data_IF_570470147579
#
_entry.id   IF_570470147579
#
_cell.length_a   1.000
_cell.length_b   1.000
_cell.length_c   1.000
_cell.angle_alpha   90.00
_cell.angle_beta   90.00
_cell.angle_gamma   90.00
#
_symmetry.space_group_name_H-M   'P 1'
#
loop_
_entity.id
_entity.type
_entity.pdbx_description
1 polymer ?
#
# COMPACT_ATOMS: atom_id res chain seq x y z
N UNK A 1 -6.73 -13.13 -50.05
CA UNK A 1 -7.26 -13.44 -49.05
C UNK A 1 -6.53 -13.83 -47.43
N UNK A 2 -5.80 -12.45 -46.78
CA UNK A 2 -5.15 -13.18 -45.43
C UNK A 2 -5.59 -14.33 -44.79
N UNK A 3 -5.12 -15.24 -44.75
CA UNK A 3 -4.83 -16.54 -43.86
C UNK A 3 -4.98 -16.01 -42.38
N UNK A 4 -6.14 -15.61 -41.73
CA UNK A 4 -5.81 -15.74 -40.21
C UNK A 4 -5.78 -16.16 -39.70
N UNK A 5 -3.97 -16.92 -39.35
CA UNK A 5 -4.04 -17.85 -38.17
C UNK A 5 -4.75 -17.33 -37.11
N UNK A 6 -5.76 -17.54 -36.35
CA UNK A 6 -5.44 -17.82 -34.82
C UNK A 6 -5.41 -18.61 -34.13
N UNK A 7 -4.02 -18.18 -33.35
CA UNK A 7 -3.27 -19.14 -32.42
C UNK A 7 -2.67 -18.25 -32.04
N UNK A 8 -1.47 -18.99 -30.69
CA UNK A 8 -0.52 -18.76 -30.26
C UNK A 8 0.90 -18.54 -31.26
N UNK A 9 1.87 -17.97 -31.56
CA UNK A 9 2.75 -18.47 -31.93
C UNK A 9 3.30 -20.11 -31.92
N UNK A 10 3.57 -20.59 -32.83
CA UNK A 10 3.90 -22.05 -32.76
C UNK A 10 5.70 -21.89 -32.24
N UNK A 11 6.08 -21.33 -31.68
CA UNK A 11 6.87 -21.37 -30.97
C UNK A 11 7.44 -19.98 -30.13
N UNK A 12 6.75 -20.52 -28.70
CA UNK A 12 6.98 -19.85 -27.67
C UNK A 12 8.32 -19.28 -27.34
N UNK A 13 8.65 -18.18 -26.88
CA UNK A 13 9.63 -17.74 -26.00
C UNK A 13 9.15 -18.56 -24.67
N UNK A 14 10.68 -19.29 -24.45
CA UNK A 14 11.11 -20.11 -22.69
C UNK A 14 11.43 -18.67 -22.04
N UNK A 15 12.23 -18.06 -22.50
CA UNK A 15 12.58 -16.52 -21.68
C UNK A 15 12.20 -15.33 -21.98
N UNK A 16 11.56 -14.37 -21.05
CA UNK A 16 11.25 -13.11 -21.38
C UNK A 16 12.41 -11.99 -21.81
N UNK A 17 12.86 -11.50 -22.79
CA UNK A 17 13.60 -10.81 -23.47
C UNK A 17 13.98 -9.44 -22.61
N UNK A 18 15.18 -9.39 -21.81
CA UNK A 18 15.60 -8.50 -21.19
C UNK A 18 16.56 -7.30 -21.60
N UNK A 19 16.00 -6.47 -21.92
CA UNK A 19 16.69 -5.10 -22.48
C UNK A 19 18.06 -4.89 -22.13
N UNK A 20 18.45 -5.21 -20.93
CA UNK A 20 19.70 -4.12 -20.30
C UNK A 20 20.40 -5.90 -19.98
N UNK A 21 20.23 -6.84 -20.63
CA UNK A 21 20.85 -7.99 -20.51
C UNK A 21 22.59 -7.87 -20.81
N UNK A 22 23.76 -7.89 -20.17
CA UNK A 22 24.98 -7.52 -20.30
C UNK A 22 25.46 -5.72 -20.23
N UNK A 23 24.58 -5.17 -19.99
CA UNK A 23 24.90 -3.65 -20.13
C UNK A 23 25.18 -3.42 -18.22
N UNK A 24 26.06 -3.28 -18.53
CA UNK A 24 26.48 -2.30 -16.79
C UNK A 24 25.84 -0.91 -16.48
N UNK A 25 24.70 -1.35 -16.32
CA UNK A 25 24.00 0.24 -15.33
C UNK A 25 25.08 0.69 -14.43
N UNK A 26 25.68 2.28 -14.53
CA UNK A 26 25.73 2.77 -13.31
C UNK A 26 24.91 2.90 -12.29
N UNK A 27 25.31 2.65 -11.14
CA UNK A 27 24.28 2.57 -9.77
C UNK A 27 23.26 4.00 -10.04
N UNK A 28 24.22 5.33 -10.58
CA UNK A 28 23.85 6.35 -10.35
C UNK A 28 23.22 6.59 -11.30
N UNK A 29 23.00 6.32 -12.86
CA UNK A 29 22.20 6.55 -13.88
C UNK A 29 20.53 6.66 -13.19
N UNK A 30 19.83 7.14 -13.98
CA UNK A 30 18.24 7.02 -13.72
C UNK A 30 17.70 5.58 -14.42
N UNK A 31 17.21 5.06 -13.50
CA UNK A 31 16.99 3.78 -13.35
C UNK A 31 17.76 2.81 -12.19
N UNK A 32 19.28 2.88 -12.20
CA UNK A 32 19.68 2.51 -11.26
C UNK A 32 19.28 2.51 -9.68
N UNK A 33 20.10 2.20 -9.00
CA UNK A 33 19.47 1.18 -7.48
C UNK A 33 19.35 3.09 -6.51
N UNK A 34 20.37 3.62 -7.23
CA UNK A 34 20.34 4.93 -6.31
C UNK A 34 19.85 6.05 -6.89
N UNK A 35 18.73 6.12 -8.40
CA UNK A 35 17.75 7.13 -8.94
C UNK A 35 16.69 6.21 -9.46
N UNK A 36 16.15 5.34 -8.58
CA UNK A 36 14.96 4.75 -9.10
C UNK A 36 13.72 5.70 -10.01
N UNK A 37 13.34 5.37 -10.99
CA UNK A 37 12.20 5.91 -11.82
C UNK A 37 11.19 6.54 -11.02
N UNK A 38 10.88 7.73 -11.10
CA UNK A 38 9.79 8.00 -10.20
C UNK A 38 8.85 7.46 -10.39
N UNK A 39 7.74 7.13 -9.50
CA UNK A 39 6.78 6.71 -9.73
C UNK A 39 5.40 7.20 -10.83
N UNK A 40 4.68 6.34 -11.87
CA UNK A 40 3.59 7.05 -12.86
C UNK A 40 2.41 7.44 -11.92
N UNK A 41 2.19 8.74 -12.33
CA UNK A 41 0.91 9.26 -11.38
C UNK A 41 0.67 10.42 -12.18
N UNK A 42 -0.53 10.65 -12.58
CA UNK A 42 -1.45 11.55 -12.95
C UNK A 42 -2.60 10.83 -14.45
N UNK A 43 -1.97 9.78 -14.76
CA UNK A 43 -2.16 9.08 -15.91
C UNK A 43 -3.32 7.71 -15.72
N UNK A 44 -4.27 7.84 -16.61
CA UNK A 44 -5.94 6.72 -16.88
C UNK A 44 -4.26 5.26 -16.82
N UNK A 45 -5.34 4.23 -16.12
CA UNK A 45 -4.32 2.64 -16.63
C UNK A 45 -3.71 2.36 -17.57
N UNK A 46 -4.75 2.73 -18.70
CA UNK A 46 -4.11 2.27 -20.45
C UNK A 46 -2.58 3.24 -20.88
N UNK A 47 -2.80 4.21 -20.31
CA UNK A 47 -1.46 5.09 -20.42
C UNK A 47 -0.49 4.76 -19.13
N UNK A 48 -0.54 4.66 -17.91
CA UNK A 48 -0.01 4.04 -17.16
C UNK A 48 0.74 2.88 -17.54
N UNK A 49 0.55 1.24 -18.26
CA UNK A 49 0.77 0.34 -18.78
C UNK A 49 1.93 0.65 -20.31
N UNK A 50 1.49 1.82 -20.95
CA UNK A 50 2.04 1.89 -21.92
C UNK A 50 4.03 2.38 -21.66
N UNK A 51 3.64 3.43 -20.29
CA UNK A 51 4.35 3.69 -19.76
C UNK A 51 5.67 2.93 -19.50
N UNK A 52 4.71 1.83 -18.53
CA UNK A 52 5.50 1.12 -17.73
C UNK A 52 5.82 -0.57 -19.16
N UNK A 53 5.28 -0.41 -19.87
CA UNK A 53 6.11 -1.22 -21.08
C UNK A 53 7.44 -0.44 -21.47
N UNK A 54 7.39 0.57 -21.98
CA UNK A 54 8.24 1.58 -22.11
C UNK A 54 9.34 1.36 -21.30
N UNK A 55 9.37 1.28 -20.11
CA UNK A 55 10.56 1.32 -19.08
C UNK A 55 10.90 -0.21 -18.76
N UNK A 56 9.83 -1.34 -18.71
CA UNK A 56 10.58 -3.28 -19.18
C UNK A 56 11.03 -3.11 -20.03
N UNK A 57 10.62 -2.49 -21.07
CA UNK A 57 11.43 -2.69 -22.70
C UNK A 57 12.59 -1.92 -23.08
N UNK A 58 12.99 -1.16 -21.85
CA UNK A 58 14.40 -0.46 -22.21
C UNK A 58 14.40 1.06 -23.17
N UNK A 59 12.87 1.00 -23.85
CA UNK A 59 12.21 2.49 -24.51
C UNK A 59 12.02 3.18 -24.18
N UNK A 60 11.66 3.50 -22.38
CA UNK A 60 11.71 4.93 -22.04
C UNK A 60 12.75 5.95 -22.35
N UNK A 61 12.37 6.53 -22.38
CA UNK A 61 13.14 8.35 -22.48
C UNK A 61 12.88 8.97 -21.61
N UNK A 62 13.75 9.61 -20.36
CA UNK A 62 13.26 10.37 -19.48
C UNK A 62 13.64 11.71 -19.62
N UNK A 63 12.81 12.71 -19.39
CA UNK A 63 12.63 14.05 -19.22
C UNK A 63 14.11 14.70 -18.72
N UNK A 64 15.18 15.55 -19.62
CA UNK A 64 16.76 16.23 -18.64
C UNK A 64 15.63 17.46 -18.30
N UNK A 65 14.99 18.45 -19.39
CA UNK A 65 14.65 19.59 -18.59
C UNK A 65 12.42 19.43 -18.77
N UNK A 66 12.54 20.18 -18.03
CA UNK A 66 10.58 20.17 -18.06
C UNK A 66 10.07 20.19 -19.12
N UNK A 67 8.97 19.95 -19.61
CA UNK A 67 8.74 20.32 -20.94
C UNK A 67 7.07 21.09 -20.47
N UNK A 68 6.81 21.59 -21.66
CA UNK A 68 6.05 23.08 -21.76
C UNK A 68 4.65 22.23 -21.66
N UNK A 69 3.73 22.57 -20.52
CA UNK A 69 2.22 21.94 -20.59
C UNK A 69 1.59 22.63 -21.18
N UNK A 70 0.75 21.57 -22.13
CA UNK A 70 -0.23 22.04 -23.25
C UNK A 70 -1.56 22.78 -22.92
N UNK A 71 -1.94 22.99 -21.18
CA UNK A 71 -3.11 24.22 -21.06
C UNK A 71 -2.86 25.70 -20.47
N UNK A 72 -1.56 25.42 -19.58
CA UNK A 72 -1.12 26.66 -19.24
C UNK A 72 0.13 27.18 -19.74
N UNK A 73 0.68 26.42 -20.87
CA UNK A 73 1.91 26.64 -21.69
C UNK A 73 3.40 27.04 -20.57
N UNK A 74 3.16 26.72 -19.52
CA UNK A 74 4.53 27.09 -18.49
C UNK A 74 5.19 25.49 -18.96
N UNK A 75 6.45 25.56 -18.45
CA UNK A 75 7.49 24.75 -18.57
C UNK A 75 7.52 24.08 -17.28
N UNK A 76 6.68 23.29 -16.97
CA UNK A 76 6.38 22.26 -15.70
C UNK A 76 5.93 20.98 -15.91
N UNK A 77 6.31 20.58 -16.83
CA UNK A 77 5.65 18.83 -16.94
C UNK A 77 7.25 18.13 -16.76
N UNK A 78 7.18 18.06 -15.59
CA UNK A 78 8.65 16.89 -14.80
C UNK A 78 8.35 15.35 -15.46
N UNK A 79 6.95 15.30 -15.28
CA UNK A 79 7.29 13.66 -15.74
C UNK A 79 7.06 13.44 -17.36
N UNK A 80 8.13 12.62 -17.49
CA UNK A 80 8.59 11.98 -19.19
C UNK A 80 6.65 11.36 -19.77
N UNK A 81 6.75 11.42 -20.76
CA UNK A 81 5.49 11.11 -21.61
C UNK A 81 4.48 11.91 -21.14
N UNK A 82 4.31 12.91 -20.18
CA UNK A 82 2.96 13.70 -20.13
C UNK A 82 2.78 14.63 -20.97
N UNK A 83 1.97 15.58 -21.00
CA UNK A 83 0.99 16.32 -22.10
C UNK A 83 0.95 17.89 -20.99
N UNK A 84 0.44 17.39 -19.81
CA UNK A 84 -0.26 18.07 -18.98
C UNK A 84 0.70 17.71 -17.60
N UNK A 85 0.60 19.08 -16.78
CA UNK A 85 1.86 18.90 -15.88
C UNK A 85 0.55 18.68 -14.76
N UNK A 86 1.09 18.65 -13.26
CA UNK A 86 0.16 17.81 -12.60
C UNK A 86 -0.99 18.86 -11.96
N UNK A 87 -0.81 20.24 -11.80
CA UNK A 87 -1.87 20.93 -11.74
C UNK A 87 -2.94 21.26 -12.58
N UNK A 88 -2.77 21.33 -13.89
CA UNK A 88 -3.80 21.35 -14.82
C UNK A 88 -4.26 19.95 -15.06
N UNK A 89 -4.22 19.18 -14.38
CA UNK A 89 -4.35 17.53 -14.84
C UNK A 89 -5.39 17.26 -13.84
N UNK A 90 -4.90 17.80 -12.34
CA UNK A 90 -5.95 18.01 -11.21
C UNK A 90 -7.12 18.60 -11.90
N UNK A 91 -6.74 20.13 -12.07
CA UNK A 91 -8.28 21.26 -12.27
C UNK A 91 -8.88 20.51 -13.04
N UNK A 92 -8.44 19.74 -14.15
CA UNK A 92 -9.52 19.45 -15.42
C UNK A 92 -9.86 18.49 -14.81
N UNK A 93 -9.42 17.44 -14.27
CA UNK A 93 -9.92 15.85 -13.70
C UNK A 93 -9.37 15.15 -14.75
N UNK A 94 -8.54 15.01 -15.71
CA UNK A 94 -8.11 14.61 -17.18
C UNK A 94 -6.36 14.08 -17.06
N UNK A 95 -6.74 12.91 -17.53
CA UNK A 95 -5.27 11.84 -17.62
C UNK A 95 -4.50 13.42 -18.46
N UNK A 96 -3.23 12.75 -17.78
CA UNK A 96 -1.94 13.66 -18.27
C UNK A 96 -1.16 13.36 -19.43
N UNK A 97 -1.57 12.10 -19.85
CA UNK A 97 -0.73 12.10 -20.60
C UNK A 97 -1.65 11.92 -22.04
N UNK A 98 -2.73 11.60 -22.08
CA UNK A 98 -3.92 11.28 -23.03
C UNK A 98 -4.93 12.34 -23.19
N UNK A 99 -5.27 13.25 -21.93
CA UNK A 99 -5.69 14.41 -22.00
C UNK A 99 -7.24 13.50 -21.79
N UNK A 100 -8.00 12.32 -21.89
CA UNK A 100 -9.19 12.14 -22.18
C UNK A 100 -9.82 12.31 -20.82
N UNK A 101 -11.00 12.65 -20.52
CA UNK A 101 -11.58 12.41 -19.34
C UNK A 101 -11.64 10.91 -18.88
N UNK A 102 -11.06 10.48 -17.80
CA UNK A 102 -11.58 8.57 -16.75
C UNK A 102 -11.86 9.16 -15.64
N UNK A 103 -13.05 8.00 -15.18
CA UNK A 103 -13.11 7.95 -13.78
C UNK A 103 -12.39 7.85 -12.77
N UNK A 104 -10.76 6.82 -13.17
CA UNK A 104 -9.62 6.24 -12.32
C UNK A 104 -8.24 7.11 -13.25
N UNK A 105 -7.94 7.44 -12.16
CA UNK A 105 -6.40 8.51 -12.81
C UNK A 105 -5.49 7.47 -11.77
N UNK A 106 -4.30 6.87 -11.73
CA UNK A 106 -3.16 6.37 -11.11
C UNK A 106 -2.50 7.30 -10.80
N UNK A 107 -2.18 6.65 -9.03
CA UNK A 107 -1.26 7.68 -8.88
C UNK A 107 -2.27 8.44 -7.31
N UNK A 108 -1.81 8.25 -6.09
CA UNK A 108 -2.60 8.99 -4.51
C UNK A 108 -2.00 10.49 -4.86
N UNK A 109 -3.10 11.70 -4.39
CA UNK A 109 -2.30 12.75 -4.22
C UNK A 109 -1.07 12.18 -2.98
N UNK A 110 -0.02 13.45 -3.07
CA UNK A 110 0.59 13.40 -1.82
C UNK A 110 0.31 14.02 -0.42
N UNK A 111 -0.71 14.92 -0.90
CA UNK A 111 -1.46 15.70 0.48
C UNK A 111 -2.27 14.61 1.21
N UNK A 112 -2.97 13.18 0.49
CA UNK A 112 -4.08 11.92 1.01
C UNK A 112 -2.99 11.25 1.73
N UNK A 113 -1.60 11.17 1.15
CA UNK A 113 -0.65 10.06 1.82
C UNK A 113 -0.05 10.68 2.91
N UNK A 114 -0.38 12.02 2.96
CA UNK A 114 0.87 12.62 4.42
C UNK A 114 -0.20 12.91 5.02
N UNK A 115 -1.63 12.66 4.77
CA UNK A 115 -2.79 12.82 5.71
C UNK A 115 -3.05 11.68 6.84
N UNK A 116 -2.80 10.73 5.59
CA UNK A 116 -2.81 9.03 5.81
C UNK A 116 -1.33 9.06 6.89
N UNK A 117 -0.89 8.96 6.58
CA UNK A 117 0.78 9.02 7.47
C UNK A 117 0.18 9.84 8.83
N UNK A 118 -0.04 11.22 9.14
CA UNK A 118 -0.55 11.44 10.44
C UNK A 118 -1.29 11.16 11.34
N UNK A 119 -2.03 10.66 10.80
CA UNK A 119 -3.46 10.09 11.10
C UNK A 119 -2.98 8.23 11.39
N UNK A 120 -1.85 7.88 10.67
CA UNK A 120 -1.21 6.64 11.59
C UNK A 120 -0.16 7.18 13.17
N UNK A 121 0.07 8.11 12.90
CA UNK A 121 1.42 8.74 13.60
C UNK A 121 0.16 9.07 14.94
N UNK A 122 -1.10 9.58 14.64
CA UNK A 122 -1.56 10.09 15.63
C UNK A 122 -1.85 8.89 16.38
N UNK A 123 -2.82 7.84 15.95
CA UNK A 123 -3.47 6.79 15.92
C UNK A 123 -2.52 5.64 16.98
N UNK A 124 -1.22 5.99 16.48
CA UNK A 124 0.45 5.13 17.15
C UNK A 124 0.24 5.61 18.45
N UNK A 125 0.51 7.53 18.62
CA UNK A 125 0.56 8.22 19.71
C UNK A 125 -0.62 7.72 20.96
N UNK A 126 -1.54 7.88 20.81
CA UNK A 126 -2.60 7.95 21.76
C UNK A 126 -3.41 6.28 21.70
N UNK A 127 -3.32 5.47 21.19
CA UNK A 127 -3.18 4.04 21.28
C UNK A 127 -2.49 3.52 22.70
N UNK A 128 -2.96 3.14 23.34
CA UNK A 128 -2.73 1.96 24.82
C UNK A 128 -1.51 1.28 24.22
N UNK A 129 -0.14 0.98 25.24
CA UNK A 129 1.67 0.91 25.45
C UNK A 129 1.16 -0.66 24.56
N UNK A 130 0.49 -1.86 24.43
CA UNK A 130 -0.01 -2.83 23.99
C UNK A 130 -0.15 -2.71 22.29
N UNK A 131 -1.32 -1.84 22.65
CA UNK A 131 -1.92 -2.14 21.24
C UNK A 131 -0.67 -0.88 20.55
N UNK A 132 0.21 0.14 20.35
CA UNK A 132 1.20 0.93 20.34
C UNK A 132 2.08 -0.10 19.56
N UNK A 133 2.87 -1.13 20.67
CA UNK A 133 3.69 -2.30 20.05
C UNK A 133 3.32 -3.01 19.39
N UNK A 134 2.19 -3.56 19.32
CA UNK A 134 1.06 -4.11 18.06
C UNK A 134 1.55 -3.24 16.53
N UNK A 135 0.99 -2.45 16.31
CA UNK A 135 0.78 -1.56 15.49
C UNK A 135 2.55 -1.53 14.76
N UNK A 136 3.41 -0.79 15.65
CA UNK A 136 4.63 -0.69 15.58
C UNK A 136 5.52 -1.81 14.81
N UNK A 137 5.39 -3.15 15.04
CA UNK A 137 5.85 -4.41 14.57
C UNK A 137 5.24 -4.36 13.20
N UNK A 138 3.09 -3.99 13.26
CA UNK A 138 2.99 -4.64 11.97
C UNK A 138 3.57 -3.47 10.91
N UNK A 139 4.09 -2.30 11.10
CA UNK A 139 4.75 -0.86 10.27
C UNK A 139 6.03 -1.71 9.83
N UNK A 140 6.79 -2.17 11.25
CA UNK A 140 8.01 -2.92 10.87
C UNK A 140 8.05 -4.15 9.96
N UNK A 141 7.14 -5.03 9.88
CA UNK A 141 7.03 -6.25 9.36
C UNK A 141 6.77 -5.40 7.57
N UNK A 142 5.43 -4.53 7.33
CA UNK A 142 5.30 -4.06 6.33
C UNK A 142 7.00 -3.95 5.46
N UNK A 143 7.63 -2.63 6.16
CA UNK A 143 8.79 -2.11 5.76
C UNK A 143 9.96 -3.48 5.37
N UNK A 144 10.27 -4.17 6.24
CA UNK A 144 10.95 -5.32 5.73
C UNK A 144 10.48 -6.34 4.36
N UNK A 145 9.09 -6.48 4.57
CA UNK A 145 8.74 -7.05 3.33
C UNK A 145 8.74 -6.38 1.99
N UNK A 146 8.77 -4.73 2.04
CA UNK A 146 8.89 -4.09 1.19
C UNK A 146 10.51 -4.03 0.30
N UNK A 147 11.63 -4.33 1.46
CA UNK A 147 12.94 -4.44 0.79
C UNK A 147 13.46 -6.11 0.42
N UNK A 148 12.26 -7.14 0.44
CA UNK A 148 12.46 -8.44 0.03
C UNK A 148 11.60 -9.00 -0.40
N UNK A 149 11.94 -9.78 -1.56
CA UNK A 149 10.70 -10.97 -2.67
C UNK A 149 10.12 -10.00 -3.63
N UNK A 150 10.66 -10.37 -5.05
CA UNK A 150 9.44 -10.78 -5.71
C UNK A 150 8.83 -12.21 -5.66
N UNK A 151 7.65 -12.66 -6.42
CA UNK A 151 6.99 -14.05 -5.53
C UNK A 151 7.32 -14.91 -7.15
N UNK A 152 7.89 -15.84 -6.69
CA UNK A 152 8.00 -17.10 -7.45
C UNK A 152 7.10 -18.29 -6.80
N UNK A 153 5.90 -18.37 -7.77
CA UNK A 153 5.07 -19.44 -7.70
C UNK A 153 5.88 -20.68 -7.43
N UNK A 154 6.01 -21.31 -7.04
CA UNK A 154 5.87 -22.54 -6.85
C UNK A 154 5.00 -23.70 -5.52
N UNK A 155 3.76 -24.51 -6.17
CA UNK A 155 3.08 -25.42 -5.49
C UNK A 155 3.99 -26.93 -5.46
N UNK A 156 3.50 -27.61 -4.33
CA UNK A 156 3.55 -28.73 -3.81
C UNK A 156 4.81 -28.93 -2.99
N UNK A 157 4.99 -29.26 -1.94
CA UNK A 157 4.94 -30.60 -1.23
C UNK A 157 4.06 -31.07 0.32
N UNK A 158 3.51 -31.77 0.23
CA UNK A 158 2.79 -32.66 1.14
C UNK A 158 3.75 -33.58 2.22
N UNK A 159 3.34 -33.35 3.41
CA UNK A 159 3.98 -34.49 4.79
C UNK A 159 3.23 -33.90 5.87
N UNK A 160 2.37 -35.10 6.21
CA UNK A 160 1.20 -35.00 7.05
C UNK A 160 2.58 -35.41 8.43
N UNK A 161 1.16 -35.33 10.07
CA UNK A 161 1.90 -36.17 11.10
C UNK A 161 1.42 -34.61 12.39
N UNK A 162 0.67 -35.09 12.89
CA UNK A 162 -0.59 -35.89 13.29
C UNK A 162 -1.87 -36.00 14.22
N UNK A 163 -2.81 -36.80 13.61
CA UNK A 163 -4.18 -36.58 14.25
C UNK A 163 -4.74 -37.22 15.51
N UNK A 164 -6.23 -36.91 15.82
CA UNK A 164 -6.72 -36.98 17.20
C UNK A 164 -6.19 -37.02 18.48
N UNK A 165 -7.12 -36.64 18.98
CA UNK A 165 -7.87 -37.12 20.64
C UNK A 165 -9.67 -37.04 20.06
N UNK A 166 -10.51 -38.37 20.33
CA UNK A 166 -11.16 -38.87 19.93
C UNK A 166 -12.41 -37.60 21.13
N UNK A 167 -13.60 -37.97 19.49
CA UNK A 167 -15.03 -37.80 19.67
C UNK A 167 -15.65 -38.91 20.59
N UNK A 168 -16.76 -38.31 21.17
CA UNK A 168 -17.37 -39.17 22.35
C UNK A 168 -18.11 -39.78 21.43
N UNK A 169 -18.76 -41.29 21.99
CA UNK A 169 -20.29 -41.90 21.42
C UNK A 169 -20.87 -41.60 22.67
N UNK A 170 -21.88 -41.06 22.68
CA UNK A 170 -22.51 -41.58 23.61
C UNK A 170 -24.16 -42.36 23.49
N UNK A 171 -24.98 -43.52 23.95
CA UNK A 171 -25.69 -43.88 23.90
C UNK A 171 -26.09 -44.24 25.41
N UNK A 172 -27.53 -44.09 25.80
CA UNK A 172 -28.37 -44.66 26.99
C UNK A 172 -28.02 -45.19 28.46
N UNK A 173 -28.54 -44.25 29.53
CA UNK A 173 -29.73 -44.43 30.03
C UNK A 173 -29.79 -43.24 31.05
N UNK A 174 -31.08 -43.42 31.55
CA UNK A 174 -32.51 -41.96 31.99
C UNK A 174 -31.99 -41.39 33.54
N UNK A 175 -32.92 -40.70 33.93
CA UNK A 175 -33.32 -40.63 35.00
C UNK A 175 -33.07 -38.51 35.54
N UNK A 176 -34.22 -37.65 35.21
CA UNK A 176 -34.39 -36.97 36.35
C UNK A 176 -33.48 -35.94 36.98
N UNK A 177 -34.36 -34.51 36.95
CA UNK A 177 -35.42 -33.77 37.39
C UNK A 177 -35.43 -32.20 37.47
N UNK A 178 -36.59 -31.71 36.36
CA UNK A 178 -36.78 -30.42 37.02
C UNK A 178 -35.56 -28.95 36.71
N UNK A 179 -36.47 -28.51 35.87
CA UNK A 179 -36.30 -26.99 35.43
C UNK A 179 -37.08 -26.43 36.74
N UNK A 180 -37.41 -24.84 37.23
CA UNK A 180 -37.24 -23.68 35.77
C UNK A 180 -36.65 -22.41 36.17
N UNK A 181 -36.62 -21.54 35.45
CA UNK A 181 -36.75 -20.61 34.59
C UNK A 181 -37.69 -19.25 35.41
N UNK A 182 -36.15 -17.53 35.71
CA UNK A 182 -37.35 -16.52 35.92
C UNK A 182 -36.16 -15.13 36.03
N UNK A 183 -36.25 -14.48 35.11
CA UNK A 183 -36.65 -13.36 35.02
C UNK A 183 -36.29 -12.22 35.79
N UNK A 184 -35.71 -11.11 35.04
CA UNK A 184 -35.85 -9.50 35.39
C UNK A 184 -35.22 -9.21 36.66
N UNK A 185 -34.46 -8.17 37.03
CA UNK A 185 -35.03 -7.44 37.72
C UNK A 185 -33.43 -6.29 37.64
N UNK A 186 -33.77 -4.61 37.78
CA UNK A 186 -33.22 -4.01 37.41
C UNK A 186 -32.18 -3.40 39.02
N UNK A 187 -31.66 -2.22 38.77
CA UNK A 187 -31.18 -1.58 39.89
C UNK A 187 -30.38 -2.03 40.88
N UNK A 188 -29.19 -1.46 41.16
CA UNK A 188 -28.30 -0.73 42.55
C UNK A 188 -27.24 0.13 42.43
N UNK A 189 -27.16 1.22 42.82
CA UNK A 189 -26.71 2.37 42.83
C UNK A 189 -25.59 2.24 43.54
N UNK A 190 -24.45 3.05 43.76
CA UNK A 190 -23.44 3.77 44.84
C UNK A 190 -21.95 2.72 44.44
N UNK A 191 -20.93 3.71 44.54
CA UNK A 191 -20.62 4.69 45.14
C UNK A 191 -19.63 5.79 44.40
N UNK A 192 -19.61 6.70 44.26
CA UNK A 192 -18.36 8.02 43.76
C UNK A 192 -17.45 7.55 44.94
N UNK A 193 -15.84 7.61 44.64
CA UNK A 193 -15.08 8.02 45.26
C UNK A 193 -14.28 9.05 44.44
N UNK A 194 -14.70 10.48 44.94
CA UNK A 194 -13.94 11.63 44.97
C UNK A 194 -12.01 11.41 45.61
N UNK A 195 -11.43 11.58 44.52
CA UNK A 195 -10.23 11.79 45.52
C UNK A 195 -8.94 13.35 44.45
N UNK A 196 -9.67 14.56 44.89
CA UNK A 196 -8.57 15.32 44.70
C UNK A 196 -6.95 15.49 45.08
N UNK A 197 -6.14 15.36 44.73
CA UNK A 197 -4.83 16.20 45.33
C UNK A 197 -4.82 16.64 44.20
N UNK A 198 -4.99 17.68 44.39
CA UNK A 198 -4.06 19.60 44.35
C UNK A 198 -3.18 19.43 44.79
N UNK A 199 -2.10 20.52 44.91
CA UNK A 199 -0.80 21.12 45.04
C UNK A 199 0.58 20.19 44.87
N UNK A 200 1.72 20.88 44.32
CA UNK A 200 1.77 22.61 44.05
C UNK A 200 3.26 22.79 43.11
N UNK A 201 3.14 24.03 42.76
CA UNK A 201 4.02 24.23 41.90
C UNK A 201 5.45 24.50 42.69
N UNK A 202 6.70 24.34 41.54
CA UNK A 202 7.93 25.09 41.60
C UNK A 202 8.47 25.30 40.12
N UNK A 203 8.60 26.69 39.99
CA UNK A 203 9.39 27.44 38.98
C UNK A 203 10.57 27.25 39.06
N UNK A 204 11.59 25.94 38.18
CA UNK A 204 13.13 26.77 38.17
C UNK A 204 13.49 27.42 37.28
N UNK A 205 13.31 28.54 36.83
CA UNK A 205 14.50 29.55 36.27
C UNK A 205 15.97 29.00 36.39
N UNK A 206 16.50 28.03 35.40
CA UNK A 206 18.17 28.43 35.19
C UNK A 206 18.79 28.77 34.02
N UNK A 207 18.40 29.99 33.82
CA UNK A 207 19.32 30.71 33.32
C UNK A 207 20.82 30.30 33.44
N UNK A 208 21.93 29.72 32.71
CA UNK A 208 23.13 30.47 32.97
C UNK A 208 23.71 29.96 31.49
N UNK A 209 24.94 31.24 30.87
CA UNK A 209 25.43 31.57 30.21
C UNK A 209 25.66 30.74 28.73
#
# INVERSE_FOLDING_TARGET
MSNNRQGPPKHQNKFAWKPNAGCKINETEVGGRFRPLSEITGVCPRCRDQIEWKRRYGKYKTLIEPAKCQQCSKRNVRQAYHSLCPGCAKEQSVCAKCRCRVDRIVGRDLSEVEAEQKLLEETIKNARERDRRTLLRAVNKGKSKSSAETPTNDENEAGELFPNASLATNEENEVGESFPNASLDENAELSTDDNGDEEDDEDEDLVLN
#
